data_IF_830279999495
#
_entry.id   IF_830279999495
#
_cell.length_a   1.000
_cell.length_b   1.000
_cell.length_c   1.000
_cell.angle_alpha   90.00
_cell.angle_beta   90.00
_cell.angle_gamma   90.00
#
_symmetry.space_group_name_H-M   'P 1'
#
loop_
_entity.id
_entity.type
_entity.pdbx_description
1 polymer ?
#
# COMPACT_ATOMS: atom_id res chain seq x y z
N UNK A 1 14.60 -45.33 19.13
CA UNK A 1 15.02 -43.94 18.70
C UNK A 1 16.64 -44.12 18.09
N UNK A 2 15.83 -43.26 16.82
CA UNK A 2 17.23 -42.65 16.15
C UNK A 2 16.65 -41.90 14.72
N UNK A 3 16.38 -40.71 14.83
CA UNK A 3 16.36 -39.80 14.11
C UNK A 3 16.13 -39.90 12.48
N UNK A 4 14.67 -39.95 11.45
CA UNK A 4 15.02 -39.51 10.23
C UNK A 4 15.29 -38.09 9.84
N UNK A 5 16.34 -38.32 9.05
CA UNK A 5 15.88 -37.42 7.57
C UNK A 5 16.17 -36.19 7.51
N UNK A 6 16.40 -35.18 7.03
CA UNK A 6 17.05 -34.08 5.60
C UNK A 6 15.36 -33.73 5.80
N UNK A 7 15.98 -32.14 6.17
CA UNK A 7 15.86 -31.07 5.19
C UNK A 7 16.77 -30.03 5.29
N UNK A 8 17.49 -29.69 4.71
CA UNK A 8 18.60 -28.56 4.74
C UNK A 8 17.71 -27.65 3.65
N UNK A 9 16.75 -26.41 4.21
CA UNK A 9 16.23 -25.15 3.17
C UNK A 9 17.66 -24.31 3.63
N UNK A 10 18.67 -24.95 2.53
CA UNK A 10 19.59 -23.93 2.36
C UNK A 10 18.70 -23.44 0.68
N UNK A 11 18.42 -22.50 0.56
CA UNK A 11 17.99 -21.69 -1.10
C UNK A 11 16.47 -21.31 -0.99
N UNK A 12 16.30 -19.77 -0.31
CA UNK A 12 15.70 -18.97 -1.24
C UNK A 12 15.97 -17.66 -0.57
N UNK A 13 16.93 -17.05 -0.38
CA UNK A 13 17.22 -15.72 -0.11
C UNK A 13 17.01 -15.04 -1.81
N UNK A 14 16.79 -13.68 -1.83
CA UNK A 14 16.54 -13.13 -2.97
C UNK A 14 15.98 -13.13 -3.94
N UNK A 15 14.33 -13.51 -3.41
CA UNK A 15 13.17 -12.67 -4.17
C UNK A 15 12.94 -11.53 -2.83
N UNK A 16 12.99 -10.41 -2.94
CA UNK A 16 12.45 -9.46 -2.49
C UNK A 16 10.86 -9.72 -1.66
N UNK A 17 11.27 -10.23 -0.05
CA UNK A 17 9.88 -10.03 0.03
C UNK A 17 9.03 -8.51 -0.16
N UNK A 18 8.37 -8.37 -1.68
CA UNK A 18 7.72 -6.91 -1.97
C UNK A 18 6.61 -7.29 -1.27
N UNK A 19 5.96 -6.60 -0.02
CA UNK A 19 5.54 -6.51 0.47
C UNK A 19 4.35 -6.03 -0.50
N UNK A 20 3.30 -6.35 -0.96
CA UNK A 20 2.43 -5.77 -1.50
C UNK A 20 1.99 -4.33 -1.74
N UNK A 21 2.29 -3.32 -2.84
CA UNK A 21 2.46 -1.96 -2.87
C UNK A 21 0.59 -1.46 -2.06
N UNK A 22 0.71 -0.56 -1.26
CA UNK A 22 -0.46 -0.36 -0.98
C UNK A 22 -1.41 0.01 -1.44
N UNK A 23 -2.64 0.39 -2.55
CA UNK A 23 -3.48 1.01 -3.05
C UNK A 23 -3.91 2.16 -2.93
N UNK A 24 -4.48 3.23 -3.26
CA UNK A 24 -5.12 4.28 -2.90
C UNK A 24 -6.41 3.75 -1.95
N UNK A 25 -7.10 2.91 -2.40
CA UNK A 25 -8.03 2.22 -1.74
C UNK A 25 -7.66 1.88 -0.19
N UNK A 26 -6.84 1.41 0.01
CA UNK A 26 -6.39 0.65 1.17
C UNK A 26 -5.48 2.19 2.09
N UNK A 27 -5.02 3.30 1.77
CA UNK A 27 -4.99 4.53 2.01
C UNK A 27 -6.47 5.25 2.57
N UNK A 28 -7.66 5.30 1.53
CA UNK A 28 -8.38 5.79 2.13
C UNK A 28 -8.82 5.28 3.30
N UNK A 29 -9.08 4.14 3.52
CA UNK A 29 -9.62 3.06 4.71
C UNK A 29 -8.38 3.38 5.91
N UNK A 30 -7.35 3.83 5.74
CA UNK A 30 -5.91 3.53 6.75
C UNK A 30 -5.65 5.39 6.76
N UNK A 31 -6.38 6.26 7.38
CA UNK A 31 -5.60 7.47 7.42
C UNK A 31 -4.59 7.66 7.77
N UNK A 32 -4.63 7.23 9.38
CA UNK A 32 -3.69 7.40 9.83
C UNK A 32 -2.10 6.83 9.25
N UNK A 33 -2.15 5.64 8.49
CA UNK A 33 -0.83 5.16 8.03
C UNK A 33 -0.56 6.21 6.83
N UNK A 34 -1.74 6.55 5.87
CA UNK A 34 -1.50 7.28 5.12
C UNK A 34 -0.54 8.69 5.58
N UNK A 35 -1.34 9.85 6.84
CA UNK A 35 -0.94 10.56 7.37
C UNK A 35 0.72 10.03 7.63
N UNK A 36 1.42 9.02 8.16
CA UNK A 36 2.37 8.60 8.79
C UNK A 36 3.49 8.63 7.42
N UNK A 37 3.16 7.61 6.40
CA UNK A 37 3.40 7.69 4.88
C UNK A 37 3.87 8.50 4.30
N UNK A 38 2.76 9.69 4.36
CA UNK A 38 2.68 11.11 3.61
C UNK A 38 3.90 11.79 3.97
N UNK A 39 3.72 12.20 5.54
CA UNK A 39 4.92 12.86 5.89
C UNK A 39 6.63 12.52 5.59
N UNK A 40 6.68 11.00 5.54
CA UNK A 40 8.23 10.48 4.64
C UNK A 40 8.33 11.44 3.33
N UNK A 41 6.93 11.36 2.78
CA UNK A 41 7.62 12.29 1.07
C UNK A 41 7.49 13.87 1.44
N UNK A 42 6.65 14.28 2.52
CA UNK A 42 7.33 15.83 2.88
C UNK A 42 8.40 16.25 2.90
N UNK A 43 8.83 15.08 3.87
CA UNK A 43 10.63 15.49 4.57
C UNK A 43 11.20 15.03 3.78
N UNK A 44 10.96 15.04 2.18
CA UNK A 44 11.85 14.04 0.85
C UNK A 44 12.40 13.06 1.79
N UNK A 45 12.18 12.17 2.54
CA UNK A 45 12.78 10.74 2.72
C UNK A 45 12.54 9.68 1.42
N UNK A 46 11.43 10.56 0.83
CA UNK A 46 10.87 9.58 -0.63
C UNK A 46 11.00 10.51 -1.62
N UNK A 47 11.71 10.50 -2.80
CA UNK A 47 11.60 11.64 -3.91
C UNK A 47 9.80 11.62 -3.94
N UNK A 48 9.55 13.13 -4.43
CA UNK A 48 7.87 13.23 -4.50
C UNK A 48 7.51 12.73 -5.66
N UNK A 49 8.18 12.47 -6.53
CA UNK A 49 7.71 11.44 -7.83
C UNK A 49 7.93 9.77 -7.74
N UNK A 50 7.99 9.65 -6.69
CA UNK A 50 7.60 7.89 -5.75
C UNK A 50 6.49 7.61 -6.26
N UNK A 51 6.13 6.38 -6.87
CA UNK A 51 4.47 5.90 -6.95
C UNK A 51 3.92 6.18 -5.93
N UNK A 52 4.96 5.60 -5.00
CA UNK A 52 4.20 5.82 -3.56
C UNK A 52 3.95 7.34 -3.04
N UNK A 53 4.37 8.01 -3.29
CA UNK A 53 3.90 9.62 -3.01
C UNK A 53 2.92 9.86 -3.52
N UNK A 54 2.97 9.27 -5.06
CA UNK A 54 1.46 9.89 -5.85
C UNK A 54 0.68 8.92 -5.74
N UNK A 55 0.29 7.74 -5.32
CA UNK A 55 -0.48 6.74 -4.77
C UNK A 55 -1.19 7.83 -3.32
N UNK A 56 -0.30 8.04 -2.08
CA UNK A 56 -0.76 8.96 -1.14
C UNK A 56 -1.33 10.08 -1.40
N UNK A 57 -1.16 10.81 -2.32
CA UNK A 57 -1.51 12.33 -3.00
C UNK A 57 -2.80 11.77 -3.56
N UNK A 58 -3.14 10.58 -4.00
CA UNK A 58 -4.24 10.50 -4.99
C UNK A 58 -5.79 9.78 -4.00
N UNK A 59 -4.37 9.36 -2.74
CA UNK A 59 -6.07 9.04 -1.62
C UNK A 59 -5.96 9.79 -1.26
N UNK A 60 -5.50 11.42 -0.97
CA UNK A 60 -5.55 12.72 0.36
C UNK A 60 -6.72 12.77 -0.89
N UNK A 61 -6.92 13.25 -2.35
CA UNK A 61 -7.94 13.43 -2.76
C UNK A 61 -9.26 13.10 -3.18
N UNK A 62 -8.77 11.68 -3.00
CA UNK A 62 -10.58 10.81 -2.78
C UNK A 62 -11.25 11.31 -1.45
N UNK A 63 -10.02 11.23 -0.55
CA UNK A 63 -10.82 11.45 1.18
C UNK A 63 -11.42 12.93 0.81
N UNK A 64 -10.95 13.87 0.38
CA UNK A 64 -11.33 15.69 0.45
C UNK A 64 -12.59 15.38 -0.51
N UNK A 65 -12.73 14.40 -1.68
CA UNK A 65 -13.71 14.45 -2.34
C UNK A 65 -14.92 13.58 -1.97
N UNK A 66 -14.49 13.10 -0.93
CA UNK A 66 -15.62 12.08 -0.59
C UNK A 66 -15.93 12.83 0.62
N UNK A 67 -15.25 13.47 1.53
CA UNK A 67 -15.73 13.76 2.80
C UNK A 67 -16.89 15.00 2.05
N UNK A 68 -16.44 15.55 1.08
CA UNK A 68 -17.64 16.84 0.40
C UNK A 68 -18.23 15.83 -0.23
N UNK A 69 -18.76 14.76 -0.35
CA UNK A 69 -20.22 14.17 -0.90
C UNK A 69 -19.94 13.40 -1.83
N UNK A 70 -18.59 13.54 -2.55
CA UNK A 70 -18.60 12.70 -3.87
C UNK A 70 -18.61 10.99 -3.13
N UNK A 71 -20.31 10.53 -3.95
CA UNK A 71 -20.32 9.13 -4.01
C UNK A 71 -19.14 8.30 -5.19
N UNK A 72 -18.45 7.56 -4.95
CA UNK A 72 -17.61 6.72 -5.42
C UNK A 72 -17.92 5.21 -6.08
N UNK A 73 -18.98 5.16 -7.23
CA UNK A 73 -18.96 4.07 -7.90
C UNK A 73 -18.15 2.36 -7.24
N UNK A 74 -18.66 1.30 -7.10
CA UNK A 74 -18.38 0.27 -6.92
C UNK A 74 -17.12 0.06 -7.93
N UNK A 75 -17.63 -0.06 -9.03
CA UNK A 75 -16.17 -0.17 -10.59
C UNK A 75 -15.24 1.04 -9.69
N UNK A 76 -15.36 2.21 -9.18
CA UNK A 76 -14.06 3.67 -9.15
C UNK A 76 -13.60 2.35 -7.72
N UNK A 77 -14.43 2.07 -7.07
CA UNK A 77 -13.47 1.66 -5.50
C UNK A 77 -12.65 0.47 -6.23
N UNK A 78 -13.28 -0.40 -6.95
CA UNK A 78 -12.37 -1.53 -7.18
C UNK A 78 -10.81 -0.76 -8.69
N UNK A 79 -11.38 0.06 -9.24
CA UNK A 79 -9.65 0.86 -10.00
C UNK A 79 -9.04 1.66 -8.87
N UNK A 80 -8.87 1.41 -7.69
CA UNK A 80 -8.87 2.07 -6.43
C UNK A 80 -7.65 1.17 -6.13
N UNK A 81 -8.55 -0.24 -6.14
CA UNK A 81 -7.89 -1.32 -6.01
C UNK A 81 -8.36 -1.75 -4.49
N UNK A 82 -9.98 -1.96 -4.23
CA UNK A 82 -10.70 -2.68 -3.89
C UNK A 82 -11.03 -3.90 -4.06
N UNK A 83 -10.22 -5.25 -3.37
CA UNK A 83 -10.84 -6.22 -3.47
C UNK A 83 -11.77 -6.66 -3.31
N UNK A 84 -12.45 -8.19 -4.05
CA UNK A 84 -13.79 -8.55 -4.29
C UNK A 84 -14.10 -9.08 -2.56
#
# INVERSE_FOLDING_TARGET
>A
MKNATLMLCFGALLLGCDKPEKTVYFYMQNQDVLEVDAQDCNNGKLPASSKKCQTLETAKDYIFLVEHGLVLSEKRLRELGKED
#
